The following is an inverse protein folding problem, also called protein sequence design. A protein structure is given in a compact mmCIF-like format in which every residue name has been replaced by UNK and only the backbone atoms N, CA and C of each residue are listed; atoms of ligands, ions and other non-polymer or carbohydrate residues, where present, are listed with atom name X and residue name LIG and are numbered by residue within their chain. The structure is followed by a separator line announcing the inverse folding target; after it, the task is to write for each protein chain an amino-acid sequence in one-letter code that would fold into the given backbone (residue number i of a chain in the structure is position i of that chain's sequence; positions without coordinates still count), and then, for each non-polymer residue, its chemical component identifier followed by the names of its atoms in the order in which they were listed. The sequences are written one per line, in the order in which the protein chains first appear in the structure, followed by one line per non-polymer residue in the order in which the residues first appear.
data_IF_266953431542
#
_entry.id   IF_266953431542
#
_cell.length_a   1.000
_cell.length_b   1.000
_cell.length_c   1.000
_cell.angle_alpha   90.00
_cell.angle_beta   90.00
_cell.angle_gamma   90.00
#
_symmetry.space_group_name_H-M   'P 1'
#
loop_
_entity.id
_entity.type
_entity.pdbx_description
1 polymer ?
#
# COMPACT_ATOMS: atom_id res chain seq x y z
N UNK A 1 10.45 15.22 8.26
CA UNK A 1 9.96 16.05 9.73
C UNK A 1 8.96 16.93 9.93
N UNK A 2 7.23 16.69 10.50
CA UNK A 2 6.25 17.77 10.62
C UNK A 2 6.62 18.93 10.51
N UNK A 3 6.38 19.62 9.50
CA UNK A 3 6.69 21.16 9.50
C UNK A 3 5.60 21.90 10.60
N UNK A 4 5.81 23.42 10.90
CA UNK A 4 4.75 24.13 12.15
C UNK A 4 5.18 25.36 11.09
N UNK A 5 4.42 25.82 10.51
CA UNK A 5 4.34 27.04 10.14
C UNK A 5 4.44 28.20 10.95
N UNK A 6 4.62 29.11 11.08
CA UNK A 6 4.67 30.99 11.76
C UNK A 6 4.09 31.46 10.73
N UNK A 7 3.22 32.29 11.64
CA UNK A 7 2.85 33.80 10.44
C UNK A 7 1.25 33.72 9.90
N UNK A 8 0.47 32.43 10.08
CA UNK A 8 -0.57 32.23 9.16
C UNK A 8 -0.52 31.45 8.16
N UNK A 9 0.78 30.83 7.44
CA UNK A 9 1.05 30.32 6.49
C UNK A 9 0.42 29.16 6.25
N UNK A 10 -0.81 29.06 5.42
CA UNK A 10 -1.60 27.48 5.25
C UNK A 10 -0.45 26.50 4.69
N UNK A 11 0.27 26.43 4.12
CA UNK A 11 0.79 25.43 3.90
C UNK A 11 2.35 25.60 2.62
N UNK A 12 3.08 24.70 2.54
CA UNK A 12 4.07 25.36 1.58
C UNK A 12 4.95 24.07 0.69
N UNK A 13 4.65 24.10 -0.63
CA UNK A 13 4.89 22.99 -1.59
C UNK A 13 5.87 23.23 -2.39
N UNK A 14 6.98 22.92 -2.42
CA UNK A 14 8.48 22.90 -3.51
C UNK A 14 9.41 22.53 -2.58
N UNK A 15 10.49 23.28 -3.47
CA UNK A 15 12.17 23.42 -2.86
C UNK A 15 12.64 24.59 -2.77
N UNK A 16 12.96 24.43 -1.58
CA UNK A 16 13.70 25.85 -0.55
C UNK A 16 14.72 25.71 0.24
N UNK A 17 15.76 26.23 -0.11
CA UNK A 17 17.43 26.18 0.88
C UNK A 17 17.22 24.80 1.16
N UNK A 18 17.68 23.84 -0.02
CA UNK A 18 17.88 22.17 0.29
C UNK A 18 16.91 21.30 0.83
N UNK A 19 15.48 21.89 1.06
CA UNK A 19 14.53 20.86 1.69
C UNK A 19 13.53 20.94 0.74
N UNK A 20 13.06 20.24 1.23
CA UNK A 20 11.56 20.02 -0.08
C UNK A 20 10.40 19.54 0.71
N UNK A 21 9.27 20.76 0.57
CA UNK A 21 8.15 20.64 1.14
C UNK A 21 7.14 20.13 0.78
N UNK A 22 6.21 19.23 1.17
CA UNK A 22 5.44 18.01 0.84
C UNK A 22 3.89 18.46 1.55
N UNK A 23 3.30 18.60 0.81
CA UNK A 23 1.91 18.47 1.32
C UNK A 23 0.82 17.07 1.71
N UNK A 24 0.62 16.93 2.42
CA UNK A 24 -0.27 15.34 2.38
C UNK A 24 -1.54 15.99 2.96
N UNK A 25 -2.75 15.73 1.68
CA UNK A 25 -4.16 15.78 1.85
C UNK A 25 -4.94 15.33 2.90
N UNK A 26 -4.14 14.01 3.46
CA UNK A 26 -4.99 12.60 3.92
C UNK A 26 -4.61 13.06 5.57
N UNK A 27 -3.72 13.38 5.44
CA UNK A 27 -2.98 14.08 6.78
C UNK A 27 -3.26 15.88 7.16
N UNK A 28 -3.62 16.40 6.76
CA UNK A 28 -3.44 17.72 6.65
C UNK A 28 -2.51 18.86 7.35
N UNK A 29 -1.18 17.75 6.46
CA UNK A 29 -0.10 18.55 7.41
C UNK A 29 0.78 18.30 6.06
N UNK A 30 2.28 19.44 5.85
CA UNK A 30 3.34 19.23 5.53
C UNK A 30 4.41 19.07 5.90
N UNK A 31 5.17 18.28 5.64
CA UNK A 31 6.39 17.93 6.27
C UNK A 31 7.32 18.20 5.31
N UNK A 32 8.87 18.30 5.48
CA UNK A 32 9.93 18.73 5.34
C UNK A 32 10.66 17.60 4.97
N UNK A 33 11.62 17.59 4.04
CA UNK A 33 13.10 16.67 4.00
C UNK A 33 13.73 16.81 3.75
N UNK A 34 15.25 16.65 3.65
CA UNK A 34 16.30 17.05 2.79
C UNK A 34 15.82 16.82 1.57
N UNK A 35 16.04 17.84 0.75
CA UNK A 35 16.60 17.65 -0.54
C UNK A 35 18.01 16.45 -1.16
N UNK A 36 18.03 15.32 -1.17
CA UNK A 36 19.44 14.43 -1.46
C UNK A 36 18.43 13.90 -2.99
N UNK A 37 19.61 13.77 -3.52
CA UNK A 37 19.56 13.08 -4.65
C UNK A 37 19.83 12.01 -4.16
N UNK A 38 18.76 11.00 -4.51
CA UNK A 38 18.27 9.24 -4.50
C UNK A 38 19.95 8.72 -5.11
N UNK A 39 20.43 7.65 -3.98
CA UNK A 39 21.60 6.84 -4.80
C UNK A 39 20.85 5.69 -4.84
N UNK A 40 20.98 4.51 -6.59
CA UNK A 40 20.67 3.11 -6.25
C UNK A 40 21.13 2.75 -5.38
N UNK A 41 20.66 1.47 -4.92
CA UNK A 41 21.19 0.39 -3.79
C UNK A 41 20.63 -0.72 -4.27
N UNK A 42 20.90 -2.04 -4.26
CA UNK A 42 20.41 -3.17 -4.36
C UNK A 42 19.23 -3.29 -3.59
N UNK A 43 18.91 -3.09 -2.60
CA UNK A 43 17.63 -2.77 -1.89
C UNK A 43 16.37 -2.05 -3.12
N UNK A 44 17.05 -0.90 -3.46
CA UNK A 44 16.18 -1.09 -4.29
C UNK A 44 15.84 -1.31 -5.80
N UNK A 45 16.89 -2.10 -6.22
CA UNK A 45 16.58 -2.99 -7.11
C UNK A 45 15.92 -3.92 -6.85
N UNK A 46 16.08 -4.73 -5.72
CA UNK A 46 14.95 -5.85 -4.97
C UNK A 46 13.83 -5.38 -5.33
N UNK A 47 13.16 -4.18 -4.21
CA UNK A 47 11.85 -4.06 -3.80
C UNK A 47 10.96 -3.80 -5.73
N UNK A 48 11.95 -3.07 -6.54
CA UNK A 48 11.32 -3.04 -7.91
C UNK A 48 11.32 -4.20 -8.22
N UNK A 49 11.75 -5.33 -8.32
CA UNK A 49 11.36 -6.43 -9.01
C UNK A 49 10.67 -7.41 -8.38
N UNK A 50 10.64 -7.22 -7.15
CA UNK A 50 9.31 -7.93 -6.38
C UNK A 50 7.92 -7.29 -6.50
N UNK A 51 8.14 -5.61 -6.70
CA UNK A 51 7.00 -5.09 -7.24
C UNK A 51 6.86 -5.28 -8.90
N UNK A 52 7.74 -4.93 -9.78
CA UNK A 52 6.88 -5.62 -11.14
C UNK A 52 6.74 -7.07 -11.41
N UNK A 53 6.90 -8.05 -10.22
CA UNK A 53 6.51 -9.30 -10.12
C UNK A 53 4.94 -9.23 -9.77
N UNK A 54 4.65 -8.50 -8.80
CA UNK A 54 3.17 -8.86 -8.30
C UNK A 54 2.44 -7.97 -8.84
N UNK A 55 2.68 -7.09 -9.93
CA UNK A 55 2.06 -6.21 -10.56
C UNK A 55 1.78 -6.71 -12.26
N UNK A 56 2.73 -7.99 -12.35
CA UNK A 56 2.71 -8.63 -13.63
C UNK A 56 1.53 -9.76 -13.58
N UNK A 57 0.99 -9.85 -12.22
CA UNK A 57 -0.29 -11.11 -12.09
C UNK A 57 -1.63 -10.39 -12.80
N UNK A 58 -1.26 -8.63 -12.91
CA UNK A 58 -2.30 -8.05 -13.67
C UNK A 58 -3.75 -8.11 -12.72
N UNK A 59 -4.00 -7.59 -11.76
CA UNK A 59 -4.70 -7.56 -11.03
C UNK A 59 -6.42 -7.01 -11.92
N UNK A 60 -7.39 -8.08 -11.87
CA UNK A 60 -8.51 -7.37 -12.44
C UNK A 60 -8.99 -6.55 -12.00
N UNK A 61 -10.29 -5.55 -12.89
CA UNK A 61 -10.35 -4.10 -12.54
C UNK A 61 -11.58 -4.21 -11.35
N UNK A 62 -12.59 -5.63 -11.58
CA UNK A 62 -13.64 -5.70 -10.38
C UNK A 62 -12.78 -5.72 -8.99
N UNK A 63 -11.30 -6.36 -8.72
CA UNK A 63 -10.35 -6.82 -7.81
C UNK A 63 -9.81 -5.34 -6.99
N UNK A 64 -9.42 -4.84 -8.47
CA UNK A 64 -8.89 -3.29 -8.20
C UNK A 64 -9.81 -2.51 -7.25
N UNK A 65 -11.18 -2.53 -7.45
CA UNK A 65 -12.24 -1.72 -7.14
C UNK A 65 -12.33 -2.43 -5.54
N UNK A 66 -12.48 -3.31 -5.39
CA UNK A 66 -12.84 -3.79 -4.25
C UNK A 66 -11.87 -3.36 -3.26
N UNK A 67 -10.34 -3.46 -3.30
CA UNK A 67 -9.34 -2.81 -2.72
C UNK A 67 -9.47 -1.37 -2.46
N UNK A 68 -10.36 -0.66 -3.52
CA UNK A 68 -10.48 0.60 -3.54
C UNK A 68 -11.47 1.17 -2.55
N UNK A 69 -12.79 0.75 -2.40
CA UNK A 69 -13.45 0.53 -0.95
C UNK A 69 -12.94 0.26 -0.24
N UNK A 70 -12.22 -1.42 0.39
CA UNK A 70 -12.10 -1.39 1.43
C UNK A 70 -10.68 -0.65 2.14
N UNK A 71 -10.30 -0.29 1.36
CA UNK A 71 -9.35 0.97 1.49
C UNK A 71 -9.88 1.80 2.11
N UNK A 72 -10.64 2.21 2.16
CA UNK A 72 -11.74 3.46 2.25
C UNK A 72 -12.35 2.96 3.75
N UNK A 73 -12.72 1.76 4.21
CA UNK A 73 -12.97 1.40 5.52
C UNK A 73 -11.82 1.31 6.16
N UNK A 74 -11.04 0.48 5.29
CA UNK A 74 -9.36 0.68 5.94
C UNK A 74 -9.02 1.50 6.84
N UNK A 75 -8.79 2.49 6.46
CA UNK A 75 -8.15 3.86 6.61
C UNK A 75 -9.03 4.39 7.79
N UNK A 76 -10.69 3.63 7.97
CA UNK A 76 -11.35 4.79 8.69
C UNK A 76 -10.79 4.17 9.99
N UNK A 77 -10.29 3.07 10.06
CA UNK A 77 -10.01 2.29 11.05
C UNK A 77 -8.73 3.30 12.35
N UNK A 78 -9.10 3.12 13.64
CA UNK A 78 -8.61 3.99 14.71
C UNK A 78 -7.15 3.58 14.41
N UNK A 79 -6.35 2.59 14.44
CA UNK A 79 -4.90 2.42 14.38
C UNK A 79 -4.53 2.59 13.05
N UNK A 80 -5.30 3.39 12.07
CA UNK A 80 -4.79 3.63 10.40
C UNK A 80 -4.77 5.04 10.16
N UNK A 81 -5.64 5.80 11.43
CA UNK A 81 -5.21 7.20 11.11
C UNK A 81 -4.27 8.06 11.73
N UNK A 82 -3.08 7.60 11.21
CA UNK A 82 -2.16 7.96 11.54
C UNK A 82 -1.29 7.80 10.22
N UNK A 83 -1.80 6.52 9.43
CA UNK A 83 -0.67 5.73 8.66
C UNK A 83 -1.80 5.34 7.54
N UNK A 84 -2.58 6.30 7.06
CA UNK A 84 -3.46 5.77 6.03
C UNK A 84 -2.90 5.51 4.48
N UNK A 85 -3.14 4.30 4.16
CA UNK A 85 -2.80 3.53 3.03
C UNK A 85 -3.46 4.78 1.83
N UNK A 86 -2.82 5.24 0.72
CA UNK A 86 -2.52 6.16 0.00
C UNK A 86 -3.53 5.58 -1.78
N UNK A 87 -3.14 4.24 -1.98
CA UNK A 87 -3.64 4.18 -3.24
C UNK A 87 -4.54 2.55 -2.84
N UNK A 88 -4.88 1.90 -3.99
CA UNK A 88 -5.70 0.94 -3.92
C UNK A 88 -4.03 -0.68 -4.02
N UNK A 89 -2.96 0.41 -5.18
CA UNK A 89 -1.52 -0.69 -5.42
C UNK A 89 -0.76 -0.48 -4.38
N UNK A 90 -0.76 0.34 -3.04
CA UNK A 90 -0.76 0.49 -1.86
C UNK A 90 -1.16 -0.79 -1.37
N UNK A 91 -1.95 -0.56 -0.86
CA UNK A 91 -3.05 -1.84 -0.37
C UNK A 91 -2.58 -3.15 -0.66
N UNK A 92 -2.66 -3.30 -2.10
CA UNK A 92 -2.70 -4.41 -3.03
C UNK A 92 -1.15 -5.02 -2.27
N UNK A 93 -0.13 -4.28 -2.42
CA UNK A 93 1.43 -4.35 -2.18
C UNK A 93 1.56 -4.68 -0.65
N UNK A 94 0.71 -4.41 0.36
CA UNK A 94 0.88 -4.53 1.55
C UNK A 94 -0.08 -5.69 2.06
N UNK A 95 -1.47 -6.25 1.06
CA UNK A 95 -1.51 -7.84 1.02
C UNK A 95 -0.46 -8.65 0.71
N UNK A 96 0.08 -8.27 -0.06
CA UNK A 96 1.05 -9.94 -0.67
C UNK A 96 2.49 -10.27 0.24
N UNK A 97 2.75 -8.27 0.73
CA UNK A 97 3.52 -8.80 1.46
C UNK A 97 3.44 -9.42 2.96
N UNK A 98 2.59 -8.62 3.73
CA UNK A 98 1.47 -9.55 4.83
C UNK A 98 1.65 -11.15 4.50
N UNK A 99 1.07 -11.59 3.42
CA UNK A 99 1.05 -12.81 2.78
C UNK A 99 2.67 -13.47 3.29
N UNK A 100 2.98 -13.00 2.41
CA UNK A 100 4.92 -13.84 2.23
C UNK A 100 5.39 -13.54 3.65
N UNK A 101 4.76 -12.86 4.65
CA UNK A 101 4.93 -12.71 6.04
C UNK A 101 4.59 -14.00 6.62
N UNK A 102 3.57 -14.14 6.28
CA UNK A 102 2.84 -15.36 7.40
C UNK A 102 3.16 -16.47 6.87
N UNK A 103 3.26 -16.81 5.49
CA UNK A 103 3.95 -18.14 5.22
C UNK A 103 5.36 -17.84 4.42
N UNK A 104 6.68 -17.85 4.77
CA UNK A 104 8.25 -17.51 4.23
C UNK A 104 8.05 -18.38 3.14
N UNK A 105 7.42 -19.59 2.91
CA UNK A 105 7.59 -20.73 1.58
C UNK A 105 7.02 -19.62 0.06
N UNK A 106 6.63 -18.42 0.73
CA UNK A 106 6.07 -17.40 -0.83
C UNK A 106 6.92 -16.95 -1.02
N UNK A 107 7.57 -16.84 -2.59
CA UNK A 107 8.65 -15.94 -3.09
C UNK A 107 8.03 -15.28 -3.73
N UNK A 108 7.49 -13.80 -3.60
CA UNK A 108 6.57 -12.68 -4.10
C UNK A 108 7.22 -12.31 -5.55
N UNK A 109 8.94 -12.34 -5.51
CA UNK A 109 9.35 -12.54 -6.88
C UNK A 109 9.24 -13.36 -8.07
N UNK A 110 8.72 -14.64 -7.86
CA UNK A 110 8.41 -15.78 -8.93
C UNK A 110 6.87 -16.17 -8.71
N UNK A 111 6.36 -15.35 -7.87
CA UNK A 111 4.44 -15.21 -7.90
C UNK A 111 4.14 -15.72 -8.86
N UNK A 112 3.01 -16.45 -9.70
CA UNK A 112 2.62 -16.38 -10.46
C UNK A 112 0.92 -16.51 -10.16
N UNK A 113 0.10 -15.82 -11.33
CA UNK A 113 -1.37 -16.21 -10.94
C UNK A 113 -1.90 -17.52 -10.74
N UNK A 114 -1.19 -18.33 -11.49
CA UNK A 114 -1.78 -19.34 -11.97
C UNK A 114 -1.17 -20.59 -10.18
N UNK A 115 -0.37 -20.19 -9.90
CA UNK A 115 0.49 -20.29 -8.62
C UNK A 115 -0.57 -19.96 -7.29
N UNK A 116 -1.19 -19.30 -7.36
CA UNK A 116 -2.01 -18.43 -6.50
C UNK A 116 -3.15 -19.42 -6.40
N UNK A 117 -3.82 -19.75 -7.61
CA UNK A 117 -5.29 -20.33 -7.73
C UNK A 117 -4.53 -21.86 -7.39
N UNK A 118 -3.66 -22.38 -7.82
CA UNK A 118 -3.53 -23.76 -7.67
C UNK A 118 -3.31 -24.15 -6.21
N UNK A 119 -2.65 -23.34 -5.55
CA UNK A 119 -2.12 -23.02 -3.95
C UNK A 119 -3.23 -22.35 -2.59
N UNK A 120 -4.60 -22.01 -3.28
CA UNK A 120 -5.24 -21.38 -2.94
C UNK A 120 -4.77 -19.98 -1.96
N UNK A 121 -3.92 -19.33 -2.30
CA UNK A 121 -3.34 -18.10 -1.69
C UNK A 121 -4.76 -17.35 -1.30
N UNK A 122 -4.59 -16.81 0.01
CA UNK A 122 -5.47 -15.77 0.62
C UNK A 122 -5.53 -14.54 -0.26
N UNK A 123 -4.61 -14.29 -1.20
CA UNK A 123 -4.79 -13.17 -1.98
C UNK A 123 -5.56 -13.12 -3.07
N UNK A 124 -6.29 -14.47 -3.34
CA UNK A 124 -7.00 -14.51 -4.46
C UNK A 124 -8.18 -13.49 -4.47
N UNK A 125 -8.57 -12.99 -3.01
CA UNK A 125 -10.19 -11.72 -3.28
C UNK A 125 -9.39 -10.75 -1.75
N UNK A 126 -10.08 -9.81 -1.55
CA UNK A 126 -9.80 -9.22 0.11
C UNK A 126 -10.69 -10.24 0.76
N UNK A 127 -12.09 -10.66 0.48
CA UNK A 127 -13.00 -11.06 1.40
C UNK A 127 -11.29 -12.21 2.24
N UNK A 128 -11.34 -13.12 1.19
CA UNK A 128 -10.03 -14.30 1.85
C UNK A 128 -8.78 -13.65 2.53
N UNK A 129 -8.32 -13.04 1.73
CA UNK A 129 -7.36 -12.00 2.75
C UNK A 129 -7.87 -11.90 4.64
N UNK A 130 -9.18 -11.18 4.66
CA UNK A 130 -9.10 -10.95 6.00
C UNK A 130 -9.85 -12.33 6.52
N UNK A 131 -10.43 -12.94 5.84
CA UNK A 131 -10.85 -14.53 6.81
C UNK A 131 -9.62 -15.24 7.08
N UNK A 132 -8.16 -15.10 6.50
CA UNK A 132 -7.16 -15.61 6.52
C UNK A 132 -6.36 -14.77 7.70
N UNK A 133 -6.79 -13.53 8.22
CA UNK A 133 -6.25 -12.60 9.56
C UNK A 133 -4.91 -11.99 8.46
N UNK A 134 -4.91 -11.98 7.29
CA UNK A 134 -3.73 -11.40 6.17
C UNK A 134 -3.91 -9.32 6.62
N UNK A 135 -5.20 -9.20 6.76
CA UNK A 135 -5.95 -8.30 6.15
C UNK A 135 -6.35 -8.13 7.52
N UNK A 136 -6.97 -6.73 8.01
CA UNK A 136 -7.57 -6.79 9.85
C UNK A 136 -9.26 -6.86 8.86
N UNK A 137 -9.93 -7.05 10.05
CA UNK A 137 -11.47 -7.39 9.66
C UNK A 137 -12.16 -5.48 9.44
N UNK A 138 -12.75 -5.17 8.50
CA UNK A 138 -13.69 -3.77 8.19
C UNK A 138 -14.82 -4.03 7.78
N UNK A 139 -15.82 -3.26 8.30
CA UNK A 139 -17.13 -3.32 7.79
C UNK A 139 -17.50 -3.66 6.45
N UNK A 140 -18.56 -4.83 6.25
CA UNK A 140 -19.05 -5.20 4.88
C UNK A 140 -17.42 -5.93 3.96
N UNK A 141 -16.44 -6.66 5.15
CA UNK A 141 -15.45 -6.97 3.97
C UNK A 141 -15.72 -8.48 3.16
N UNK A 142 -17.12 -9.09 3.46
CA UNK A 142 -17.66 -9.80 3.17
C UNK A 142 -17.98 -10.24 1.22
N UNK A 143 -18.34 -8.65 1.51
CA UNK A 143 -19.11 -7.98 -0.55
C UNK A 143 -17.57 -7.95 -0.98
N UNK A 144 -16.52 -7.78 -0.68
CA UNK A 144 -14.84 -8.16 -1.51
C UNK A 144 -14.48 -9.15 -2.32
N UNK A 145 -15.52 -9.84 -2.62
CA UNK A 145 -15.44 -11.15 -3.29
C UNK A 145 -14.65 -11.42 -4.68
N UNK A 146 -14.37 -10.49 -5.47
CA UNK A 146 -13.74 -10.27 -6.72
C UNK A 146 -12.23 -11.01 -6.78
N UNK A 147 -12.25 -11.32 -7.65
CA UNK A 147 -10.71 -12.46 -7.80
C UNK A 147 -9.84 -11.16 -8.70
N UNK A 148 -8.94 -11.45 -7.85
CA UNK A 148 -7.33 -10.91 -8.74
C UNK A 148 -7.51 -11.16 -10.09
#
# INVERSE_FOLDING_TARGET
MKVTFQYGLAGYTGKVDGLVYCYSKELGRVYARRNTYPKLTAENERVGSITSAIFSIKPSKAFQNDLYLYRTRYNALRENQNHPVRSWSALYLKLMYNMAKADPGIDLKTLTREYIYMHDLPCISVKKAVEAGILPEVYMYEAYSNEI
#
